data_IF_267034591420
#
_entry.id   IF_267034591420
#
_cell.length_a   1.000
_cell.length_b   1.000
_cell.length_c   1.000
_cell.angle_alpha   90.00
_cell.angle_beta   90.00
_cell.angle_gamma   90.00
#
_symmetry.space_group_name_H-M   'P 1'
#
loop_
_entity.id
_entity.type
_entity.pdbx_description
1 polymer ?
#
# COMPACT_ATOMS: atom_id res chain seq x y z
N UNK A 1 19.63 25.99 -17.47
CA UNK A 1 20.42 24.52 -17.80
C UNK A 1 19.43 24.06 -17.98
N UNK A 2 19.11 23.67 -19.49
CA UNK A 2 17.93 22.69 -19.68
C UNK A 2 18.37 21.57 -19.31
N UNK A 3 17.96 20.98 -17.93
CA UNK A 3 17.96 19.50 -17.56
C UNK A 3 16.64 18.54 -17.89
N UNK A 4 16.25 18.19 -19.29
CA UNK A 4 15.46 17.33 -19.73
C UNK A 4 16.31 16.12 -19.92
N UNK A 5 14.87 14.81 -20.27
CA UNK A 5 15.70 13.64 -19.99
C UNK A 5 16.79 13.58 -20.95
N UNK A 6 17.25 14.14 -22.31
CA UNK A 6 18.36 14.52 -22.90
C UNK A 6 19.27 14.90 -22.30
N UNK A 7 19.28 15.93 -21.08
CA UNK A 7 20.36 16.42 -19.98
C UNK A 7 20.38 14.81 -19.37
N UNK A 8 19.26 14.52 -18.33
CA UNK A 8 20.00 13.29 -17.77
C UNK A 8 20.56 11.84 -18.56
N UNK A 9 20.06 11.71 -19.97
CA UNK A 9 20.55 10.83 -20.56
C UNK A 9 21.83 11.25 -20.68
N UNK A 10 22.25 12.63 -21.14
CA UNK A 10 23.77 12.86 -21.81
C UNK A 10 24.70 13.31 -20.38
N UNK A 11 24.02 13.21 -18.99
CA UNK A 11 24.33 12.99 -17.88
C UNK A 11 25.42 11.44 -17.48
N UNK A 12 24.20 10.75 -17.85
CA UNK A 12 24.53 9.23 -17.44
C UNK A 12 25.54 8.58 -18.69
N UNK A 13 25.38 9.04 -19.93
CA UNK A 13 26.27 8.68 -20.70
C UNK A 13 27.34 9.53 -20.54
N UNK A 14 27.92 10.52 -20.65
CA UNK A 14 29.11 11.13 -20.05
C UNK A 14 29.59 10.65 -18.49
N UNK A 15 29.15 9.91 -17.99
CA UNK A 15 29.43 9.90 -16.59
C UNK A 15 29.88 8.09 -16.48
N UNK A 16 28.95 7.36 -17.73
CA UNK A 16 29.29 5.81 -17.85
C UNK A 16 30.22 6.23 -19.54
N UNK A 17 31.23 6.08 -19.43
CA UNK A 17 32.26 5.77 -20.78
C UNK A 17 31.27 4.92 -21.44
N UNK A 18 31.14 5.38 -22.88
CA UNK A 18 30.88 5.17 -23.74
C UNK A 18 29.41 3.96 -23.97
N UNK A 19 29.06 3.95 -23.20
CA UNK A 19 27.71 2.63 -23.55
C UNK A 19 26.93 3.39 -24.41
N UNK A 20 26.77 2.90 -26.17
CA UNK A 20 25.79 3.39 -27.14
C UNK A 20 24.59 2.58 -26.88
N UNK A 21 23.99 2.95 -25.71
CA UNK A 21 22.57 2.64 -25.41
C UNK A 21 21.67 3.80 -25.82
N UNK A 22 20.38 3.31 -26.84
CA UNK A 22 19.37 3.76 -27.47
C UNK A 22 18.35 4.43 -25.58
N UNK A 23 17.45 5.34 -26.16
CA UNK A 23 16.21 5.81 -25.31
C UNK A 23 15.72 4.77 -24.94
N UNK A 24 14.98 3.72 -25.47
CA UNK A 24 14.31 2.70 -25.65
C UNK A 24 14.99 1.52 -24.60
N UNK A 25 16.21 1.31 -24.74
CA UNK A 25 17.21 0.54 -24.09
C UNK A 25 17.43 1.09 -22.47
N UNK A 26 17.47 2.09 -22.62
CA UNK A 26 17.78 3.13 -21.15
C UNK A 26 16.37 3.10 -19.89
N UNK A 27 15.31 2.95 -21.00
CA UNK A 27 13.75 2.86 -20.26
C UNK A 27 13.42 1.45 -19.55
N UNK A 28 13.63 0.59 -20.70
CA UNK A 28 13.84 -1.11 -20.29
C UNK A 28 14.67 -1.12 -19.36
N UNK A 29 15.69 -0.48 -19.08
CA UNK A 29 16.08 -0.92 -18.10
C UNK A 29 15.86 -0.40 -16.52
N UNK A 30 15.41 0.64 -16.92
CA UNK A 30 14.65 1.47 -15.82
C UNK A 30 13.61 0.90 -15.30
N UNK A 31 12.85 0.52 -16.14
CA UNK A 31 11.18 -0.49 -15.79
C UNK A 31 11.46 -1.73 -15.10
N UNK A 32 12.88 -2.19 -15.71
CA UNK A 32 13.22 -3.38 -15.14
C UNK A 32 13.62 -3.09 -13.18
N UNK A 33 14.26 -2.48 -13.46
CA UNK A 33 14.78 -1.75 -11.63
C UNK A 33 13.80 -1.48 -10.77
N UNK A 34 12.80 -0.63 -11.93
CA UNK A 34 11.83 -0.66 -10.29
C UNK A 34 10.66 -1.35 -10.68
N UNK A 35 10.30 -2.32 -11.51
CA UNK A 35 9.95 -3.58 -10.97
C UNK A 35 10.23 -4.45 -10.12
N UNK A 36 11.95 -3.97 -10.04
CA UNK A 36 11.86 -5.34 -8.61
C UNK A 36 12.28 -4.38 -7.52
N UNK A 37 12.10 -3.06 -7.44
CA UNK A 37 12.54 -2.07 -6.66
C UNK A 37 11.81 -2.49 -5.47
N UNK A 38 12.65 -2.25 -4.20
CA UNK A 38 12.25 -2.09 -2.93
C UNK A 38 11.08 -1.04 -2.53
N UNK A 39 11.22 0.22 -3.37
CA UNK A 39 10.20 1.02 -2.91
C UNK A 39 9.41 1.07 -3.49
N UNK A 40 9.22 0.14 -4.83
CA UNK A 40 7.68 -0.39 -4.91
C UNK A 40 7.17 -1.19 -4.57
N UNK A 41 8.07 -2.66 -3.97
CA UNK A 41 7.40 -3.96 -3.17
C UNK A 41 6.84 -2.93 -2.38
N UNK A 42 7.30 -1.87 -1.51
CA UNK A 42 6.93 -1.45 0.06
C UNK A 42 5.20 -0.77 -0.25
N UNK A 43 5.02 -0.19 -1.43
CA UNK A 43 3.81 0.88 -1.72
C UNK A 43 2.67 -0.47 -2.05
N UNK A 44 3.44 -1.34 -2.61
CA UNK A 44 2.53 -2.85 -2.72
C UNK A 44 2.12 -3.36 -1.41
N UNK A 45 2.93 -3.95 -0.57
CA UNK A 45 2.93 -4.47 0.53
C UNK A 45 1.72 -3.32 1.30
N UNK A 46 1.65 -1.65 1.95
CA UNK A 46 1.12 -1.12 1.92
C UNK A 46 -0.13 -1.03 1.76
N UNK A 47 -0.57 -1.13 0.25
CA UNK A 47 -1.95 -1.46 -0.03
C UNK A 47 -2.53 -2.47 0.19
N UNK A 48 -1.26 -4.07 0.25
CA UNK A 48 -2.25 -5.14 0.52
C UNK A 48 -2.97 -5.02 2.06
N UNK A 49 -2.24 -4.70 2.87
CA UNK A 49 -2.31 -4.70 4.21
C UNK A 49 -3.80 -3.95 4.59
N UNK A 50 -3.40 -2.75 4.06
CA UNK A 50 -4.65 -1.45 4.06
C UNK A 50 -6.16 -2.61 3.58
N UNK A 51 -5.93 -3.26 2.51
CA UNK A 51 -6.93 -4.08 2.04
C UNK A 51 -7.33 -5.23 2.67
N UNK A 52 -6.52 -5.40 3.85
CA UNK A 52 -6.68 -6.69 4.88
C UNK A 52 -6.14 -8.08 4.24
N UNK A 53 -4.92 -8.38 3.38
CA UNK A 53 -4.30 -8.78 2.54
C UNK A 53 -2.92 -9.09 3.14
N UNK A 54 -2.91 -9.33 5.07
CA UNK A 54 -1.99 -9.58 5.83
C UNK A 54 -0.85 -10.82 5.39
N UNK A 55 0.08 -10.95 5.86
CA UNK A 55 1.48 -12.00 5.67
C UNK A 55 0.86 -13.47 6.13
N UNK A 56 0.16 -13.08 7.34
CA UNK A 56 -0.80 -14.09 8.57
C UNK A 56 -1.18 -15.11 7.49
N UNK A 57 -2.07 -14.55 6.66
CA UNK A 57 -3.01 -15.39 5.60
C UNK A 57 -1.91 -16.35 4.90
N UNK A 58 -0.99 -16.38 4.78
CA UNK A 58 -0.05 -17.40 4.13
C UNK A 58 0.76 -18.74 5.54
N UNK A 59 0.55 -18.26 6.42
CA UNK A 59 0.44 -18.66 7.95
C UNK A 59 1.05 -20.23 7.89
N UNK A 60 1.45 -21.11 7.65
CA UNK A 60 1.44 -23.20 7.46
C UNK A 60 2.05 -22.59 9.13
N UNK A 61 1.41 -24.08 9.43
CA UNK A 61 1.49 -24.59 10.85
C UNK A 61 2.71 -26.07 10.50
N UNK A 62 4.27 -25.79 10.84
CA UNK A 62 5.11 -26.43 10.59
C UNK A 62 5.49 -27.10 12.26
N UNK A 63 6.25 -28.23 12.35
CA UNK A 63 6.76 -29.29 12.96
C UNK A 63 7.94 -29.80 12.63
N UNK A 64 8.90 -29.62 13.52
CA UNK A 64 10.35 -30.26 13.38
C UNK A 64 10.50 -31.82 13.13
N UNK A 65 10.79 -32.83 12.01
CA UNK A 65 10.68 -34.06 12.51
C UNK A 65 11.95 -34.80 12.98
N UNK A 66 12.00 -35.51 13.25
CA UNK A 66 13.27 -36.46 14.15
C UNK A 66 14.45 -35.97 13.88
N UNK A 67 14.78 -35.69 12.19
CA UNK A 67 15.89 -35.42 11.42
C UNK A 67 16.20 -34.02 11.35
N UNK A 68 15.40 -32.71 12.49
CA UNK A 68 15.10 -31.97 11.67
C UNK A 68 14.90 -31.14 10.65
N UNK A 69 14.39 -31.78 9.71
CA UNK A 69 13.29 -31.01 8.90
C UNK A 69 12.41 -30.70 9.03
N UNK A 70 11.50 -29.25 8.51
CA UNK A 70 10.48 -28.92 8.70
C UNK A 70 9.41 -29.18 8.17
N UNK A 71 8.37 -29.87 8.29
CA UNK A 71 6.85 -30.02 7.78
C UNK A 71 5.88 -29.88 7.88
N UNK A 72 4.79 -29.77 6.79
CA UNK A 72 4.06 -28.73 7.04
C UNK A 72 2.86 -30.00 8.02
N UNK A 73 2.10 -29.52 8.97
CA UNK A 73 1.21 -30.53 10.06
C UNK A 73 -0.45 -30.28 9.58
N UNK A 74 -0.88 -31.43 8.99
CA UNK A 74 -2.29 -31.07 8.78
C UNK A 74 -2.63 -31.88 10.04
N UNK A 75 -4.48 -30.67 10.38
CA UNK A 75 -4.95 -31.80 11.23
C UNK A 75 -4.77 -30.90 12.64
N UNK A 76 -3.73 -30.27 12.59
CA UNK A 76 -3.77 -29.46 13.62
C UNK A 76 -4.53 -28.05 13.36
N UNK A 77 -5.27 -26.93 14.09
CA UNK A 77 -5.63 -25.53 14.06
C UNK A 77 -4.79 -24.73 13.74
N UNK A 78 -5.08 -23.61 12.61
CA UNK A 78 -4.24 -22.81 11.82
C UNK A 78 -4.77 -22.00 11.35
N UNK A 79 -5.24 -21.15 12.62
CA UNK A 79 -5.82 -19.98 12.26
C UNK A 79 -5.24 -18.88 11.90
N UNK A 80 -5.62 -18.01 11.20
CA UNK A 80 -4.93 -17.12 10.51
C UNK A 80 -5.96 -15.81 10.55
N UNK A 81 -5.69 -15.00 12.02
CA UNK A 81 -6.50 -13.60 12.18
C UNK A 81 -5.60 -12.27 12.04
N UNK A 82 -6.26 -11.79 11.03
CA UNK A 82 -6.14 -10.60 10.96
C UNK A 82 -6.52 -9.49 11.64
N UNK A 83 -6.19 -9.09 12.40
CA UNK A 83 -6.65 -7.32 13.13
C UNK A 83 -6.12 -6.13 12.68
N UNK A 84 -6.78 -5.75 11.62
CA UNK A 84 -6.36 -4.70 10.53
C UNK A 84 -6.22 -3.08 11.64
N UNK A 85 -5.09 -3.08 12.17
CA UNK A 85 -5.59 -1.69 12.71
C UNK A 85 -4.69 -0.66 12.19
N UNK A 86 -3.59 -0.98 10.67
CA UNK A 86 -3.01 -0.33 10.07
C UNK A 86 -4.15 0.08 9.15
N UNK A 87 -5.51 -0.09 8.88
CA UNK A 87 -6.38 0.35 8.00
C UNK A 87 -7.06 1.57 8.73
N UNK A 88 -7.17 0.88 9.98
CA UNK A 88 -8.17 2.12 11.28
C UNK A 88 -6.97 3.50 11.28
N UNK A 89 -5.29 3.39 11.22
CA UNK A 89 -4.59 4.40 10.94
C UNK A 89 -4.79 4.98 9.91
N UNK A 90 -4.62 4.31 8.67
CA UNK A 90 -4.69 5.28 7.33
C UNK A 90 -6.20 5.98 7.44
N UNK A 91 -7.36 5.45 7.71
CA UNK A 91 -8.83 5.79 7.52
C UNK A 91 -8.60 6.61 8.88
N UNK A 92 -8.45 6.85 9.75
CA UNK A 92 -8.18 7.88 10.64
C UNK A 92 -7.02 9.23 10.36
N UNK A 93 -6.32 9.21 9.93
CA UNK A 93 -5.48 10.04 8.98
C UNK A 93 -5.99 10.86 8.41
N UNK A 94 -6.47 10.22 6.89
CA UNK A 94 -7.27 10.61 5.98
C UNK A 94 -8.46 11.41 6.00
N UNK A 95 -9.59 10.97 7.00
CA UNK A 95 -10.37 11.72 7.64
C UNK A 95 -9.95 12.92 8.11
N UNK A 96 -9.27 12.87 9.20
CA UNK A 96 -8.42 14.01 9.89
C UNK A 96 -7.99 15.09 8.48
N UNK A 97 -7.09 14.94 7.99
CA UNK A 97 -6.43 16.02 7.40
C UNK A 97 -7.68 16.16 5.97
N UNK A 98 -8.54 15.61 5.34
CA UNK A 98 -8.66 15.66 3.70
C UNK A 98 -10.94 15.55 4.36
N UNK A 99 -10.98 15.40 5.58
CA UNK A 99 -12.62 15.06 4.95
C UNK A 99 -13.20 16.80 5.50
N UNK A 100 -12.43 17.64 5.62
CA UNK A 100 -13.09 19.21 5.66
C UNK A 100 -12.60 19.41 4.17
N UNK A 101 -13.93 20.26 3.47
CA UNK A 101 -13.84 21.01 2.45
C UNK A 101 -12.25 22.07 2.63
N UNK A 102 -11.76 21.73 1.48
CA UNK A 102 -10.55 22.35 0.71
C UNK A 102 -11.45 23.76 -0.11
N UNK A 103 -10.77 24.60 0.87
CA UNK A 103 -11.22 26.26 0.38
C UNK A 103 -10.15 27.06 0.06
N UNK A 104 -10.32 27.47 -1.49
CA UNK A 104 -9.79 27.90 -2.47
C UNK A 104 -10.42 29.59 -2.38
N UNK A 105 -9.49 30.57 -1.96
CA UNK A 105 -9.75 32.11 -2.31
C UNK A 105 -9.08 33.07 -2.81
N UNK A 106 -9.74 33.55 -3.91
CA UNK A 106 -8.83 34.46 -4.69
C UNK A 106 -10.04 35.93 -4.76
N UNK A 107 -9.20 36.82 -4.92
CA UNK A 107 -10.29 38.04 -5.18
C UNK A 107 -10.34 38.40 -6.30
N UNK A 108 -10.44 37.71 -7.59
CA UNK A 108 -10.96 37.48 -8.86
C UNK A 108 -12.23 36.72 -8.85
N UNK A 109 -13.44 37.68 -8.53
CA UNK A 109 -14.58 36.56 -8.68
C UNK A 109 -14.98 35.87 -9.91
N UNK A 110 -14.25 36.40 -11.04
CA UNK A 110 -14.52 35.53 -12.37
C UNK A 110 -13.67 34.21 -12.13
N UNK A 111 -12.13 34.26 -11.63
CA UNK A 111 -11.54 33.34 -11.50
C UNK A 111 -12.23 32.46 -10.27
N UNK A 112 -12.50 32.84 -8.83
CA UNK A 112 -12.89 32.31 -8.44
C UNK A 112 -14.24 30.84 -8.60
N UNK A 113 -15.25 31.73 -9.47
CA UNK A 113 -16.32 30.67 -10.07
C UNK A 113 -15.62 29.62 -11.20
N UNK A 114 -14.37 29.61 -11.82
CA UNK A 114 -13.82 28.47 -12.28
C UNK A 114 -13.01 27.39 -11.26
N UNK A 115 -12.42 28.22 -10.14
CA UNK A 115 -12.09 27.47 -9.30
C UNK A 115 -13.47 26.23 -8.56
N UNK A 116 -14.40 26.86 -8.29
CA UNK A 116 -15.61 25.96 -8.04
C UNK A 116 -15.58 24.82 -8.80
N UNK A 117 -15.65 25.12 -10.20
CA UNK A 117 -15.79 24.56 -10.84
C UNK A 117 -14.63 22.75 -10.39
N UNK A 118 -13.66 23.44 -10.78
CA UNK A 118 -12.42 22.48 -10.79
C UNK A 118 -12.27 21.85 -9.35
N UNK A 119 -12.56 22.49 -8.23
CA UNK A 119 -12.54 22.08 -6.74
C UNK A 119 -13.95 21.93 -5.97
N UNK A 120 -14.89 20.72 -7.08
CA UNK A 120 -16.11 20.38 -6.54
C UNK A 120 -15.90 19.02 -5.82
N UNK A 121 -17.39 18.04 -5.53
CA UNK A 121 -17.48 17.39 -5.11
C UNK A 121 -16.84 15.88 -5.47
N UNK A 122 -16.74 15.64 -6.62
CA UNK A 122 -15.83 14.78 -7.30
C UNK A 122 -14.34 14.49 -6.95
N UNK A 123 -13.98 15.91 -7.32
CA UNK A 123 -12.40 16.32 -6.90
C UNK A 123 -11.90 15.91 -5.44
N UNK A 124 -13.01 16.60 -4.81
CA UNK A 124 -12.40 16.53 -2.96
C UNK A 124 -13.30 14.66 -2.53
N UNK A 125 -13.66 13.74 -3.62
CA UNK A 125 -13.37 12.40 -3.46
C UNK A 125 -12.26 12.10 -3.92
N UNK A 126 -11.85 12.82 -5.12
CA UNK A 126 -10.40 11.94 -5.64
C UNK A 126 -9.47 12.76 -4.33
N UNK A 127 -9.19 13.12 -4.04
CA UNK A 127 -7.99 13.91 -3.04
C UNK A 127 -8.43 12.92 -1.74
N UNK A 128 -9.38 12.38 -1.38
CA UNK A 128 -9.74 11.29 -0.01
C UNK A 128 -9.21 10.63 -0.41
N UNK A 129 -9.69 9.88 -1.86
CA UNK A 129 -8.82 8.25 -1.95
C UNK A 129 -7.47 8.75 -2.70
N UNK A 130 -6.50 9.74 -2.55
CA UNK A 130 -5.50 10.11 -3.18
C UNK A 130 -4.58 9.79 -1.75
N UNK A 131 -5.29 10.57 -0.68
CA UNK A 131 -4.70 10.76 0.48
C UNK A 131 -4.51 9.27 0.94
N UNK A 132 -5.29 8.53 1.02
CA UNK A 132 -4.91 7.10 0.71
C UNK A 132 -3.74 6.42 -0.12
N UNK A 133 -3.95 6.18 -1.03
CA UNK A 133 -3.01 6.18 -2.02
C UNK A 133 -1.49 6.67 -1.27
N UNK A 134 -1.78 7.99 -0.86
CA UNK A 134 -0.61 8.61 -0.14
C UNK A 134 -0.28 8.42 0.99
N UNK A 135 -0.49 7.09 2.03
CA UNK A 135 -0.86 7.08 2.91
C UNK A 135 -0.08 5.31 3.12
N UNK A 136 -0.36 4.61 2.11
CA UNK A 136 -0.43 3.59 1.62
C UNK A 136 0.76 3.06 1.06
N UNK A 137 1.62 4.12 -0.15
CA UNK A 137 2.53 4.04 -0.75
C UNK A 137 3.45 5.45 -0.37
N UNK A 138 3.25 6.35 0.05
CA UNK A 138 4.35 6.90 0.65
C UNK A 138 4.31 8.28 -0.23
N UNK A 139 3.79 8.10 -1.67
CA UNK A 139 3.67 8.97 -2.86
C UNK A 139 2.04 8.83 -3.67
N UNK A 140 1.66 9.62 -3.97
CA UNK A 140 0.04 9.58 -4.49
C UNK A 140 0.47 10.20 -5.65
N UNK A 141 -0.05 9.98 -7.30
CA UNK A 141 -0.42 11.25 -8.23
C UNK A 141 -1.45 11.14 -8.85
N UNK A 142 -1.59 12.59 -9.14
CA UNK A 142 -2.43 13.03 -9.73
C UNK A 142 -2.32 13.56 -11.39
N UNK A 143 -2.63 13.14 -12.28
CA UNK A 143 -2.91 13.41 -13.75
C UNK A 143 -4.14 14.04 -14.61
N UNK A 144 -3.77 15.46 -14.27
CA UNK A 144 -4.96 16.23 -15.29
C UNK A 144 -4.85 16.34 -16.60
N UNK A 145 -6.12 16.01 -17.13
CA UNK A 145 -6.25 15.69 -18.67
C UNK A 145 -7.59 16.81 -19.15
N UNK A 146 -7.38 17.10 -20.10
CA UNK A 146 -8.20 18.00 -20.53
C UNK A 146 -9.52 16.66 -21.58
N UNK A 147 -11.00 17.14 -21.05
CA UNK A 147 -11.70 16.63 -21.95
C UNK A 147 -13.10 16.62 -22.01
N UNK A 148 -13.80 16.92 -23.16
CA UNK A 148 -14.58 17.81 -23.77
C UNK A 148 -14.57 19.58 -23.31
N UNK A 149 -13.29 19.78 -23.53
CA UNK A 149 -12.67 21.48 -23.32
C UNK A 149 -12.98 21.46 -21.63
N UNK A 150 -13.06 20.69 -20.77
CA UNK A 150 -12.75 20.65 -19.40
C UNK A 150 -11.33 20.00 -18.73
N UNK A 151 -11.09 20.51 -17.66
CA UNK A 151 -10.16 20.11 -16.99
C UNK A 151 -10.25 19.24 -15.87
N UNK A 152 -10.16 17.91 -16.21
CA UNK A 152 -10.67 16.54 -15.21
C UNK A 152 -9.22 16.11 -14.88
N UNK A 153 -9.42 14.97 -13.90
CA UNK A 153 -8.20 14.78 -13.18
C UNK A 153 -8.20 13.02 -12.90
N UNK A 154 -7.17 12.43 -13.23
CA UNK A 154 -7.49 11.26 -12.86
C UNK A 154 -6.12 11.07 -12.22
N UNK A 155 -6.77 9.81 -11.06
CA UNK A 155 -5.87 9.61 -10.28
C UNK A 155 -4.74 8.10 -10.30
N UNK A 156 -3.54 7.74 -10.59
CA UNK A 156 -2.61 6.72 -10.89
C UNK A 156 -2.62 6.04 -10.03
N UNK A 157 -2.50 4.89 -9.48
CA UNK A 157 -1.91 3.61 -8.51
C UNK A 157 -0.17 4.19 -8.65
N UNK A 158 0.33 4.39 -7.63
CA UNK A 158 1.95 5.06 -7.49
C UNK A 158 2.73 3.78 -8.02
N UNK A 159 2.45 2.74 -7.56
CA UNK A 159 3.15 1.11 -8.24
C UNK A 159 3.27 1.17 -9.35
N UNK A 160 2.21 1.77 -10.14
CA UNK A 160 2.50 1.69 -11.59
C UNK A 160 3.41 2.59 -12.28
N UNK A 161 4.09 4.15 -11.60
CA UNK A 161 4.73 5.06 -12.09
C UNK A 161 6.17 5.10 -11.51
N UNK A 162 6.57 5.08 -12.57
CA UNK A 162 8.10 5.34 -12.78
C UNK A 162 8.27 6.61 -12.86
N UNK A 163 8.47 7.74 -11.99
CA UNK A 163 9.03 8.90 -12.32
C UNK A 163 10.32 9.30 -12.72
N UNK A 164 10.94 10.15 -13.54
CA UNK A 164 12.32 10.99 -13.76
C UNK A 164 12.25 12.34 -13.33
N UNK A 165 13.07 12.37 -12.16
CA UNK A 165 13.27 13.89 -11.68
C UNK A 165 14.25 14.25 -12.05
N UNK A 166 14.15 15.40 -12.42
CA UNK A 166 15.77 16.47 -12.51
C UNK A 166 16.31 16.78 -11.92
N UNK A 167 15.66 16.77 -10.39
CA UNK A 167 16.45 17.00 -9.34
C UNK A 167 15.99 16.19 -8.19
N UNK A 168 17.02 16.21 -6.68
CA UNK A 168 17.06 15.26 -5.61
C UNK A 168 15.85 15.60 -4.92
N UNK A 169 15.43 16.59 -4.84
CA UNK A 169 14.19 17.43 -3.65
C UNK A 169 12.94 16.27 -4.37
N UNK A 170 12.72 16.31 -5.68
CA UNK A 170 11.65 15.53 -6.23
C UNK A 170 10.17 16.63 -6.61
N UNK A 171 10.56 17.68 -7.07
CA UNK A 171 10.01 18.62 -7.35
C UNK A 171 9.74 19.13 -8.81
N UNK A 172 10.75 18.79 -9.68
CA UNK A 172 10.77 19.01 -11.15
C UNK A 172 10.59 17.36 -12.08
N UNK A 173 9.54 17.46 -12.22
CA UNK A 173 9.39 15.89 -13.22
C UNK A 173 9.55 16.53 -14.84
N UNK A 174 10.52 15.17 -15.04
CA UNK A 174 11.30 15.18 -16.42
C UNK A 174 10.39 14.54 -17.42
N UNK A 175 9.81 13.59 -17.12
CA UNK A 175 8.80 12.59 -17.75
C UNK A 175 8.45 11.31 -16.59
N UNK A 176 8.37 10.43 -16.86
CA UNK A 176 7.20 9.71 -16.51
C UNK A 176 6.67 7.74 -17.01
N UNK A 177 7.20 6.91 -16.61
CA UNK A 177 6.33 5.76 -17.26
C UNK A 177 5.30 5.18 -16.47
N UNK A 178 4.45 5.28 -17.20
CA UNK A 178 3.03 4.10 -16.57
C UNK A 178 2.91 2.86 -16.84
N UNK A 179 3.04 2.02 -15.85
CA UNK A 179 3.21 0.60 -16.48
C UNK A 179 1.66 -0.17 -15.71
N UNK A 180 1.00 -0.64 -16.57
CA UNK A 180 -0.53 -1.51 -15.96
C UNK A 180 -0.52 -2.31 -16.75
N UNK A 181 -1.36 -3.55 -16.17
CA UNK A 181 -2.04 -4.40 -16.91
C UNK A 181 -3.14 -4.19 -17.75
N UNK A 182 -3.62 -4.86 -18.71
CA UNK A 182 -4.65 -4.61 -19.94
C UNK A 182 -4.90 -6.41 -19.66
N UNK A 183 -5.98 -6.84 -19.25
CA UNK A 183 -6.90 -8.33 -19.59
C UNK A 183 -7.83 -8.47 -20.34
N UNK A 184 -7.38 -9.58 -21.75
CA UNK A 184 -7.70 -9.46 -22.67
C UNK A 184 -7.87 -10.85 -23.29
N UNK A 185 -8.61 -11.04 -24.32
CA UNK A 185 -8.23 -12.65 -24.79
C UNK A 185 -7.83 -13.00 -26.21
N UNK A 186 -7.11 -13.91 -26.00
CA UNK A 186 -6.71 -14.81 -27.33
C UNK A 186 -7.29 -15.51 -27.87
N UNK A 187 -8.28 -15.55 -28.81
CA UNK A 187 -9.59 -16.11 -29.27
C UNK A 187 -10.56 -16.34 -28.02
N UNK A 188 -10.53 -17.76 -27.54
CA UNK A 188 -11.00 -17.92 -25.86
C UNK A 188 -10.25 -18.03 -24.73
N UNK A 189 -9.44 -17.94 -24.80
CA UNK A 189 -7.99 -18.05 -23.52
C UNK A 189 -7.94 -16.77 -22.98
N UNK A 190 -8.03 -16.46 -21.41
CA UNK A 190 -7.62 -15.25 -21.08
C UNK A 190 -6.20 -14.79 -21.06
N UNK A 191 -5.73 -13.73 -21.64
CA UNK A 191 -4.67 -13.08 -21.95
C UNK A 191 -4.40 -11.78 -20.90
N UNK A 192 -3.12 -11.48 -19.87
CA UNK A 192 -3.18 -10.12 -19.49
C UNK A 192 -1.88 -9.74 -20.51
N UNK A 193 -1.98 -8.63 -21.21
CA UNK A 193 -0.89 -7.81 -21.60
C UNK A 193 -0.93 -6.19 -20.77
N UNK A 194 0.70 -6.64 -20.91
CA UNK A 194 1.39 -5.32 -20.13
C UNK A 194 1.65 -4.15 -21.06
N UNK A 195 1.00 -3.04 -20.70
CA UNK A 195 0.89 -2.00 -21.48
C UNK A 195 1.68 -0.72 -20.66
N UNK A 196 2.75 -0.24 -21.55
CA UNK A 196 3.79 1.11 -20.67
C UNK A 196 3.43 2.69 -21.54
N UNK A 197 3.32 3.59 -20.75
CA UNK A 197 3.12 4.74 -21.61
C UNK A 197 3.96 5.60 -20.76
N UNK A 198 4.57 6.28 -21.67
CA UNK A 198 5.94 7.21 -21.69
C UNK A 198 5.32 8.49 -21.30
N UNK A 199 4.90 9.29 -20.85
CA UNK A 199 4.99 10.74 -20.31
C UNK A 199 5.89 12.02 -20.34
N UNK A 200 5.59 12.82 -21.68
CA UNK A 200 6.92 13.58 -21.82
C UNK A 200 5.98 15.12 -22.13
N UNK A 201 6.59 15.96 -21.84
CA UNK A 201 6.40 17.32 -22.31
C UNK A 201 6.16 17.57 -23.94
N UNK A 202 6.54 16.34 -24.74
CA UNK A 202 6.12 16.00 -26.06
C UNK A 202 4.73 15.33 -26.61
N UNK A 203 4.45 14.98 -25.59
CA UNK A 203 3.00 13.84 -25.96
C UNK A 203 3.33 12.71 -25.20
N UNK A 204 2.68 11.51 -25.22
CA UNK A 204 2.49 10.40 -24.77
C UNK A 204 3.29 9.21 -25.64
N UNK A 205 4.02 8.65 -25.25
CA UNK A 205 4.55 7.16 -26.67
C UNK A 205 3.87 6.10 -25.45
N UNK A 206 3.56 5.32 -26.55
CA UNK A 206 2.88 4.06 -26.14
C UNK A 206 3.79 2.82 -26.90
N UNK A 207 3.61 1.82 -25.45
CA UNK A 207 4.45 0.36 -25.84
C UNK A 207 3.52 -0.98 -24.84
N UNK A 208 3.96 -1.69 -25.55
CA UNK A 208 3.64 -2.85 -24.72
C UNK A 208 4.95 -3.72 -24.05
N UNK A 209 5.13 -3.78 -23.22
CA UNK A 209 6.36 -4.72 -22.37
C UNK A 209 6.07 -5.96 -22.27
N UNK A 210 7.03 -6.79 -23.31
CA UNK A 210 6.99 -8.26 -23.45
C UNK A 210 7.27 -9.07 -22.11
N UNK A 211 7.41 -10.53 -22.45
CA UNK A 211 8.07 -11.53 -21.27
C UNK A 211 9.21 -11.40 -21.56
N UNK A 212 10.17 -11.14 -22.68
CA UNK A 212 11.70 -10.68 -22.75
C UNK A 212 11.94 -9.50 -22.11
N UNK A 213 11.24 -9.04 -21.55
CA UNK A 213 11.44 -7.25 -20.93
C UNK A 213 11.98 -6.64 -22.31
N UNK A 214 11.26 -6.14 -22.96
CA UNK A 214 11.32 -5.23 -24.03
C UNK A 214 10.12 -4.44 -24.20
N UNK A 215 10.46 -3.25 -24.60
CA UNK A 215 9.26 -1.99 -25.18
C UNK A 215 9.21 -2.15 -26.34
N UNK A 216 7.94 -2.03 -27.07
CA UNK A 216 7.39 -2.77 -28.53
C UNK A 216 6.49 -1.45 -28.53
N UNK A 217 6.58 -0.73 -29.80
CA UNK A 217 5.33 0.20 -30.28
C UNK A 217 3.92 -0.34 -30.13
N UNK A 218 2.96 -0.19 -29.44
CA UNK A 218 1.60 -0.53 -29.30
C UNK A 218 1.16 0.28 -30.53
N UNK A 219 0.87 -0.88 -31.38
CA UNK A 219 -0.10 -0.19 -33.17
C UNK A 219 -1.34 -0.21 -33.02
N UNK A 220 -1.98 -0.43 -31.69
CA UNK A 220 -3.59 -0.64 -31.35
C UNK A 220 -3.95 1.22 -30.93
N UNK A 221 -2.43 1.37 -30.18
CA UNK A 221 -2.97 2.48 -29.66
C UNK A 221 -1.50 3.20 -29.71
N UNK A 222 -1.90 4.52 -30.67
CA UNK A 222 -0.70 5.19 -31.13
C UNK A 222 -0.22 5.88 -30.04
N UNK A 223 1.22 6.60 -30.61
CA UNK A 223 1.38 7.90 -29.79
C UNK A 223 -0.01 8.96 -30.06
N UNK A 224 0.42 9.74 -29.30
CA UNK A 224 -0.58 10.66 -29.50
C UNK A 224 -0.24 12.14 -28.18
N UNK A 225 -0.48 13.21 -28.80
CA UNK A 225 -0.70 14.62 -28.24
C UNK A 225 -1.40 14.66 -26.85
N UNK A 226 -1.37 15.70 -25.91
CA UNK A 226 -2.17 15.51 -25.10
C UNK A 226 -3.38 16.50 -25.57
N UNK A 227 -3.28 17.29 -26.26
CA UNK A 227 -4.63 18.20 -26.84
C UNK A 227 -3.96 18.36 -28.53
N UNK A 228 -5.19 18.60 -28.89
CA UNK A 228 -5.47 18.86 -30.44
C UNK A 228 -6.86 20.20 -30.25
N UNK A 229 -5.89 21.25 -30.54
CA UNK A 229 -6.62 22.23 -30.80
C UNK A 229 -6.50 23.16 -32.11
N UNK A 230 -7.69 22.71 -32.71
CA UNK A 230 -7.58 23.31 -34.60
C UNK A 230 -7.16 22.11 -35.39
N UNK A 231 -6.86 21.34 -35.04
CA UNK A 231 -6.26 20.26 -35.66
C UNK A 231 -4.58 20.03 -35.85
N UNK A 232 -4.16 21.56 -34.66
CA UNK A 232 -2.52 21.54 -34.08
C UNK A 232 -2.34 20.89 -33.25
N UNK A 233 -1.21 20.20 -32.54
CA UNK A 233 -0.92 19.52 -31.44
C UNK A 233 -0.93 20.71 -30.21
N UNK A 234 -1.42 20.50 -29.09
CA UNK A 234 -0.96 21.48 -27.97
C UNK A 234 -0.66 20.45 -26.73
N UNK A 235 0.90 20.33 -26.33
CA UNK A 235 1.25 19.90 -25.22
C UNK A 235 1.08 20.79 -24.30
N UNK A 236 1.50 20.16 -23.09
CA UNK A 236 2.10 20.94 -21.31
C UNK A 236 3.15 21.56 -21.57
N UNK A 237 3.57 22.95 -20.82
CA UNK A 237 5.23 23.22 -20.74
C UNK A 237 5.78 22.27 -20.08
N UNK A 238 5.36 21.68 -18.80
CA UNK A 238 5.36 20.41 -18.09
C UNK A 238 4.51 19.16 -18.45
N UNK A 239 5.34 18.64 -17.74
CA UNK A 239 4.28 16.65 -17.64
C UNK A 239 3.51 17.05 -16.92
N UNK A 240 2.28 16.50 -17.15
CA UNK A 240 0.92 16.55 -16.63
C UNK A 240 0.62 15.85 -15.62
N UNK A 241 1.93 15.40 -14.60
CA UNK A 241 2.04 14.41 -12.98
C UNK A 241 1.99 15.55 -12.33
N UNK A 242 1.20 15.72 -11.43
CA UNK A 242 0.89 15.79 -9.90
C UNK A 242 1.76 15.22 -8.60
N UNK A 243 3.11 15.06 -8.00
CA UNK A 243 3.24 13.91 -7.26
C UNK A 243 2.54 14.92 -5.67
N UNK A 244 2.04 13.96 -4.53
CA UNK A 244 1.72 13.96 -3.58
C UNK A 244 2.53 13.31 -2.66
N UNK A 245 3.01 13.75 -1.76
CA UNK A 245 3.97 13.17 -0.91
C UNK A 245 3.51 13.12 0.40
N UNK A 246 3.40 11.52 1.19
CA UNK A 246 3.31 11.77 2.85
C UNK A 246 4.49 12.41 3.54
N UNK A 247 5.49 12.50 3.26
CA UNK A 247 6.57 12.94 3.85
C UNK A 247 8.10 12.83 2.71
N UNK A 248 8.53 13.86 3.09
CA UNK A 248 10.16 14.19 2.73
C UNK A 248 11.16 13.14 1.98
N UNK A 249 10.74 12.00 2.91
CA UNK A 249 11.24 10.55 2.49
C UNK A 249 10.53 9.92 1.70
N UNK A 250 9.49 9.89 1.06
CA UNK A 250 8.29 9.17 0.64
C UNK A 250 7.82 7.84 0.90
N UNK A 251 8.31 7.52 2.15
CA UNK A 251 7.86 6.33 2.69
C UNK A 251 6.46 5.90 3.49
N UNK A 252 6.20 5.22 3.19
CA UNK A 252 4.95 4.62 3.51
C UNK A 252 4.34 4.14 4.59
N UNK A 253 3.45 4.76 5.48
CA UNK A 253 3.20 4.47 7.01
C UNK A 253 3.26 3.24 7.23
N UNK A 254 3.01 1.71 6.38
CA UNK A 254 3.34 0.53 6.72
C UNK A 254 4.58 0.31 7.54
N UNK A 255 5.41 1.33 7.07
CA UNK A 255 6.83 0.98 7.11
C UNK A 255 6.88 1.08 8.67
N UNK A 256 6.48 2.01 9.37
CA UNK A 256 6.51 1.86 10.69
C UNK A 256 5.76 0.88 11.52
N UNK A 257 4.44 0.29 11.20
CA UNK A 257 3.88 -0.27 11.88
C UNK A 257 3.99 -1.70 11.28
N UNK A 258 4.31 -2.62 10.21
CA UNK A 258 4.67 -3.63 9.43
C UNK A 258 4.93 -4.34 11.18
N UNK A 259 6.25 -4.84 11.74
CA UNK A 259 6.29 -5.48 12.47
C UNK A 259 5.32 -5.59 13.89
N UNK A 260 5.00 -4.84 14.31
CA UNK A 260 3.80 -4.87 15.27
C UNK A 260 2.42 -5.06 14.66
N UNK A 261 2.20 -4.98 13.53
CA UNK A 261 1.04 -5.63 12.97
C UNK A 261 1.16 -6.53 12.50
N UNK A 262 2.14 -7.72 12.00
CA UNK A 262 2.48 -8.81 12.02
C UNK A 262 2.73 -9.56 13.21
N UNK A 263 3.45 -8.84 14.65
CA UNK A 263 3.32 -9.57 15.73
C UNK A 263 2.20 -9.79 16.41
N UNK A 264 0.94 -8.59 16.39
CA UNK A 264 -0.30 -8.61 16.93
C UNK A 264 -0.85 -9.72 16.23
N UNK A 265 -1.21 -10.07 14.68
CA UNK A 265 -1.96 -10.84 13.99
C UNK A 265 -1.10 -12.30 14.61
N UNK A 266 0.20 -12.62 14.11
CA UNK A 266 0.43 -13.72 14.89
C UNK A 266 0.38 -14.32 16.06
N UNK A 267 0.22 -13.35 16.81
CA UNK A 267 -0.16 -13.50 18.49
C UNK A 267 -1.68 -13.93 18.45
N UNK A 268 -2.45 -13.38 17.61
CA UNK A 268 -3.95 -13.56 17.92
C UNK A 268 -4.23 -14.96 17.43
N UNK A 269 -3.69 -15.19 16.58
CA UNK A 269 -3.94 -16.64 15.24
C UNK A 269 -3.39 -17.83 16.54
N UNK A 270 -1.99 -17.79 17.24
CA UNK A 270 -1.28 -18.95 17.95
C UNK A 270 -2.44 -18.68 19.46
N UNK A 271 -2.59 -17.92 20.31
CA UNK A 271 -3.49 -17.66 20.95
C UNK A 271 -4.96 -18.80 20.49
N UNK A 272 -5.85 -18.20 19.25
CA UNK A 272 -6.78 -18.98 18.92
C UNK A 272 -6.24 -20.67 18.92
N UNK A 273 -5.62 -20.70 17.85
CA UNK A 273 -4.55 -22.16 17.94
C UNK A 273 -4.67 -23.07 19.29
N UNK A 274 -3.99 -22.08 20.24
CA UNK A 274 -3.35 -23.34 21.80
C UNK A 274 -5.30 -23.42 22.47
N UNK A 275 -5.95 -21.82 22.27
CA UNK A 275 -7.16 -22.55 23.01
C UNK A 275 -8.23 -23.60 22.34
N UNK A 276 -7.88 -23.71 20.23
CA UNK A 276 -8.34 -24.44 19.98
C UNK A 276 -7.84 -26.29 19.97
N UNK A 277 -6.51 -26.32 20.32
CA UNK A 277 -5.96 -27.12 21.23
C UNK A 277 -5.77 -27.65 22.44
N UNK A 278 -6.07 -26.61 23.16
CA UNK A 278 -6.15 -26.97 24.48
C UNK A 278 -7.90 -27.53 24.99
N UNK A 279 -8.60 -27.96 24.46
CA UNK A 279 -9.89 -28.71 24.45
C UNK A 279 -9.56 -30.29 24.02
N UNK A 280 -8.68 -30.06 23.46
CA UNK A 280 -8.20 -31.55 22.27
C UNK A 280 -6.58 -32.00 23.49
N UNK A 281 -5.93 -31.14 24.13
CA UNK A 281 -4.74 -31.38 24.49
C UNK A 281 -4.79 -31.85 25.94
N UNK A 282 -5.55 -32.46 26.85
CA UNK A 282 -4.68 -33.48 27.70
C UNK A 282 -3.91 -34.09 27.42
N UNK A 283 -2.85 -33.72 27.76
CA UNK A 283 -1.40 -34.64 27.65
C UNK A 283 -1.84 -36.35 28.43
N UNK A 284 -2.35 -37.07 28.05
CA UNK A 284 -2.46 -38.03 28.94
C UNK A 284 -0.78 -39.11 28.85
N UNK A 285 -0.24 -39.07 30.40
CA UNK A 285 0.55 -39.96 30.68
C UNK A 285 0.45 -41.47 30.94
N UNK A 286 0.77 -42.34 30.69
CA UNK A 286 0.52 -43.96 30.00
C UNK A 286 1.53 -44.27 31.23
N UNK A 287 1.34 -45.33 31.91
CA UNK A 287 2.30 -45.72 32.82
C UNK A 287 1.73 -47.23 32.69
N UNK A 288 2.47 -48.45 32.47
CA UNK A 288 1.97 -49.53 32.56
C UNK A 288 0.57 -49.83 31.15
N UNK A 289 0.92 -49.21 29.61
CA UNK A 289 -0.22 -49.24 29.10
C UNK A 289 0.84 -50.09 27.63
N UNK A 290 -0.04 -51.48 27.47
CA UNK A 290 0.49 -52.94 26.81
C UNK A 290 0.38 -52.87 25.46
N UNK A 291 -0.51 -51.53 24.58
CA UNK A 291 -1.03 -52.05 23.14
C UNK A 291 0.37 -51.26 22.50
N UNK A 292 0.32 -52.10 21.14
CA UNK A 292 0.78 -51.73 20.00
C UNK A 292 1.26 -50.40 19.19
N UNK A 293 -0.02 -49.92 19.50
CA UNK A 293 -0.76 -48.55 18.69
C UNK A 293 -1.53 -47.64 19.45
N UNK A 294 -1.01 -46.57 19.48
CA UNK A 294 -1.21 -45.19 20.35
C UNK A 294 -1.87 -44.65 19.29
N UNK A 295 -2.22 -44.91 17.98
CA UNK A 295 -3.45 -44.52 17.25
C UNK A 295 -4.88 -45.38 17.63
N UNK A 296 -4.95 -46.69 17.81
CA UNK A 296 -5.96 -47.48 18.62
C UNK A 296 -6.22 -46.89 19.74
N UNK A 297 -5.23 -46.27 20.90
CA UNK A 297 -5.43 -45.60 22.22
C UNK A 297 -6.30 -44.64 21.83
N UNK A 298 -5.89 -44.01 21.06
CA UNK A 298 -6.80 -42.21 20.76
C UNK A 298 -7.74 -42.48 20.11
N UNK A 299 -8.29 -43.60 19.25
CA UNK A 299 -9.55 -44.11 18.64
C UNK A 299 -10.58 -44.36 19.65
N UNK A 300 -9.97 -45.02 20.56
CA UNK A 300 -10.96 -45.69 21.64
C UNK A 300 -10.88 -44.91 22.61
N UNK A 301 -10.24 -43.59 22.89
CA UNK A 301 -10.63 -42.38 24.17
C UNK A 301 -11.80 -41.85 22.79
N UNK A 302 -11.62 -41.47 21.94
CA UNK A 302 -12.66 -40.29 21.36
C UNK A 302 -13.69 -41.08 20.98
N UNK A 303 -13.60 -42.73 21.02
CA UNK A 303 -15.23 -43.22 20.75
C UNK A 303 -15.98 -43.38 21.87
N UNK A 304 -14.94 -43.84 22.87
CA UNK A 304 -15.84 -44.48 24.16
C UNK A 304 -15.63 -43.73 25.64
N UNK A 305 -14.51 -42.83 25.53
CA UNK A 305 -14.49 -42.19 26.50
C UNK A 305 -13.62 -42.54 27.85
N UNK A 306 -13.18 -44.54 27.85
CA UNK A 306 -12.36 -44.75 28.46
C UNK A 306 -11.58 -45.37 28.19
N UNK A 307 -10.33 -45.75 28.87
CA UNK A 307 -9.97 -46.09 28.50
C UNK A 307 -9.23 -47.58 29.45
N UNK A 308 -8.74 -48.59 29.09
CA UNK A 308 -8.08 -49.40 30.23
C UNK A 308 -6.58 -49.34 30.03
N UNK A 309 -6.06 -49.25 31.07
CA UNK A 309 -4.82 -49.10 31.53
C UNK A 309 -4.18 -49.82 32.84
N UNK A 310 -3.05 -50.92 32.20
CA UNK A 310 -2.85 -51.91 32.97
C UNK A 310 -3.66 -53.61 32.83
N UNK A 311 -2.75 -54.59 33.08
CA UNK A 311 -3.43 -55.53 33.44
C UNK A 311 -3.08 -56.67 34.85
N UNK A 312 -3.66 -57.33 35.20
CA UNK A 312 -3.92 -58.30 36.49
C UNK A 312 -3.42 -57.91 36.96
N UNK A 313 -1.72 -58.44 36.88
CA UNK A 313 -0.69 -58.21 37.57
C UNK A 313 0.11 -57.42 37.56
N UNK A 314 0.32 -55.91 37.03
CA UNK A 314 0.61 -54.30 36.74
C UNK A 314 -0.58 -53.30 36.93
N UNK A 315 -0.24 -52.64 37.40
CA UNK A 315 -1.23 -51.20 37.99
C UNK A 315 -0.97 -50.44 37.10
N UNK A 316 -1.84 -50.08 35.66
CA UNK A 316 -1.61 -48.76 35.13
C UNK A 316 -1.91 -47.23 35.67
N UNK A 317 -1.37 -46.70 35.12
CA UNK A 317 -1.99 -45.08 35.77
C UNK A 317 -2.04 -44.37 34.92
N UNK A 318 -2.79 -43.37 34.88
CA UNK A 318 -3.34 -42.19 33.78
C UNK A 318 -3.36 -40.77 33.99
N UNK A 319 -1.94 -40.61 34.14
CA UNK A 319 -2.32 -39.14 34.55
C UNK A 319 -2.70 -37.77 33.45
N UNK A 320 -3.28 -36.53 33.54
CA UNK A 320 -3.78 -35.87 32.66
C UNK A 320 -2.82 -34.27 32.96
N UNK A 321 -1.75 -34.35 31.67
CA UNK A 321 -1.04 -32.76 32.00
C UNK A 321 -1.96 -31.89 31.13
N UNK A 322 -2.53 -30.93 32.07
CA UNK A 322 -3.03 -30.05 31.37
C UNK A 322 -2.31 -28.60 31.69
N UNK A 323 -1.98 -27.85 30.66
CA UNK A 323 -1.42 -26.94 30.24
C UNK A 323 -2.16 -25.92 30.02
N UNK A 324 -1.84 -24.77 31.02
CA UNK A 324 -2.83 -23.61 31.15
C UNK A 324 -2.44 -22.71 30.52
N UNK A 325 -2.98 -22.29 29.15
CA UNK A 325 -2.86 -20.59 28.58
C UNK A 325 -3.18 -19.31 29.58
N UNK A 326 -1.96 -18.90 29.95
CA UNK A 326 -2.52 -17.78 30.75
C UNK A 326 -3.26 -16.71 30.12
N UNK A 327 -4.44 -16.63 29.89
CA UNK A 327 -4.88 -15.55 29.21
C UNK A 327 -4.86 -14.56 29.94
N UNK A 328 -4.03 -13.83 30.71
CA UNK A 328 -3.94 -12.59 31.34
C UNK A 328 -2.90 -11.81 30.57
N UNK A 329 -1.37 -12.31 30.66
CA UNK A 329 -0.18 -12.49 29.55
C UNK A 329 -0.73 -12.17 28.00
N UNK A 330 -1.57 -12.96 27.74
CA UNK A 330 -2.30 -12.88 26.36
C UNK A 330 -2.65 -11.44 25.94
N UNK A 331 -3.72 -10.98 26.94
CA UNK A 331 -4.52 -9.45 26.82
C UNK A 331 -3.79 -8.72 26.96
N UNK A 332 -2.65 -8.54 28.10
CA UNK A 332 -1.23 -7.76 28.43
C UNK A 332 -0.73 -7.18 26.92
N UNK A 333 -0.11 -8.51 26.44
CA UNK A 333 0.53 -8.19 25.37
C UNK A 333 -0.03 -7.35 24.30
N UNK A 334 -1.37 -8.44 23.71
CA UNK A 334 -2.49 -8.10 22.81
C UNK A 334 -2.52 -6.00 23.17
N UNK A 335 -2.90 -6.37 23.87
CA UNK A 335 -3.20 -4.36 24.61
C UNK A 335 -2.41 -3.54 24.15
N UNK A 336 -0.81 -3.83 24.65
CA UNK A 336 0.40 -3.23 24.82
C UNK A 336 0.59 -2.91 23.46
N UNK A 337 0.82 -4.66 22.50
CA UNK A 337 0.88 -4.17 20.58
C UNK A 337 0.02 -3.50 20.08
N UNK A 338 -1.25 -3.33 20.18
CA UNK A 338 -2.68 -2.13 19.90
C UNK A 338 -2.06 -1.12 19.81
N UNK A 339 -1.58 -0.50 21.32
CA UNK A 339 -1.25 0.86 21.64
C UNK A 339 0.17 1.19 20.89
N UNK A 340 0.79 0.12 21.05
CA UNK A 340 2.16 0.38 19.97
C UNK A 340 1.74 0.83 18.56
N UNK A 341 1.25 0.34 18.09
CA UNK A 341 0.64 0.48 16.78
C UNK A 341 0.44 2.15 16.76
N UNK A 342 -0.74 2.45 17.40
CA UNK A 342 -1.05 3.42 17.50
C UNK A 342 -0.13 5.15 17.69
N UNK A 343 0.98 4.44 18.53
CA UNK A 343 1.68 5.22 18.94
C UNK A 343 2.84 5.27 17.60
N UNK A 344 3.55 4.51 17.43
CA UNK A 344 4.40 4.35 16.59
C UNK A 344 3.33 5.07 15.15
N UNK A 345 2.39 4.32 15.06
CA UNK A 345 1.47 5.12 13.60
C UNK A 345 1.28 6.80 13.54
N UNK A 346 1.43 7.34 15.06
CA UNK A 346 1.05 8.65 15.28
C UNK A 346 -0.30 8.59 14.76
N UNK A 347 -0.98 7.78 15.82
CA UNK A 347 -2.66 7.68 15.65
C UNK A 347 -3.12 8.07 16.39
N UNK A 348 -4.51 8.04 16.67
CA UNK A 348 -5.49 8.92 17.46
C UNK A 348 -5.67 7.69 18.83
N UNK A 349 -5.96 7.16 20.02
CA UNK A 349 -6.46 6.34 20.68
C UNK A 349 -7.85 6.72 21.11
N UNK A 350 -8.94 6.37 20.85
CA UNK A 350 -10.19 6.69 21.07
C UNK A 350 -10.68 6.65 22.56
N UNK A 351 -9.99 5.22 22.51
CA UNK A 351 -9.91 4.22 23.92
C UNK A 351 -9.31 4.68 24.84
N UNK A 352 -8.33 5.65 24.54
CA UNK A 352 -7.40 5.95 26.02
C UNK A 352 -8.06 6.15 27.24
N UNK A 353 -7.75 5.34 28.36
CA UNK A 353 -8.14 6.30 29.89
C UNK A 353 -8.40 7.25 29.67
N UNK A 354 -7.05 8.16 29.24
CA UNK A 354 -7.83 9.71 29.82
C UNK A 354 -8.33 10.25 29.26
N UNK A 355 -9.48 9.48 28.30
CA UNK A 355 -10.69 10.07 27.82
C UNK A 355 -12.03 9.29 28.64
N UNK A 356 -12.08 8.23 29.44
CA UNK A 356 -12.56 8.03 30.25
C UNK A 356 -13.20 8.32 31.28
N UNK A 357 -13.15 9.45 31.78
CA UNK A 357 -12.74 10.50 33.22
C UNK A 357 -12.59 12.15 33.09
N UNK A 358 -13.46 12.01 32.39
CA UNK A 358 -14.14 13.80 31.79
C UNK A 358 -13.13 14.73 31.69
N UNK A 359 -12.25 14.26 30.25
CA UNK A 359 -10.51 14.88 30.10
C UNK A 359 -11.02 15.72 30.07
N UNK A 360 -9.76 16.84 30.91
CA UNK A 360 -9.66 17.97 30.82
C UNK A 360 -9.47 18.60 29.09
N UNK A 361 -9.40 20.03 28.82
CA UNK A 361 -8.66 20.35 27.62
C UNK A 361 -7.20 20.15 27.54
N UNK A 362 -6.28 19.65 28.38
CA UNK A 362 -4.87 19.50 27.99
C UNK A 362 -4.32 18.64 28.05
N UNK A 363 -5.54 17.29 28.42
CA UNK A 363 -5.38 15.70 28.02
C UNK A 363 -6.07 15.60 26.64
N UNK A 364 -6.99 16.30 26.25
CA UNK A 364 -7.89 15.86 24.96
C UNK A 364 -6.38 16.49 23.69
N UNK A 365 -5.91 17.50 23.92
CA UNK A 365 -4.95 18.30 23.22
C UNK A 365 -3.50 17.35 23.28
N UNK A 366 -3.24 16.58 23.93
CA UNK A 366 -2.03 15.90 24.21
C UNK A 366 -2.57 14.93 23.80
N UNK A 367 -3.59 13.99 23.39
CA UNK A 367 -3.82 12.84 22.99
C UNK A 367 -3.77 12.90 21.37
N UNK A 368 -3.98 14.33 20.75
CA UNK A 368 -4.27 14.75 19.17
C UNK A 368 -2.63 15.19 18.91
N UNK A 369 -1.87 15.12 19.52
CA UNK A 369 -0.70 15.69 19.61
C UNK A 369 -0.21 15.07 18.36
N UNK A 370 0.37 13.67 18.44
CA UNK A 370 0.97 12.77 17.63
C UNK A 370 0.14 13.15 16.22
N UNK A 371 -1.04 12.81 15.98
CA UNK A 371 -1.81 13.27 14.26
C UNK A 371 -1.75 14.51 14.26
N UNK A 372 -1.56 15.54 14.90
CA UNK A 372 -1.69 16.96 14.38
C UNK A 372 -0.26 17.26 14.01
N UNK A 373 0.51 16.65 14.86
CA UNK A 373 2.14 16.78 13.66
C UNK A 373 2.47 15.85 12.92
N UNK A 374 1.40 14.90 12.54
CA UNK A 374 2.24 14.04 11.28
C UNK A 374 0.63 14.55 10.01
N UNK A 375 -0.07 15.16 10.67
CA UNK A 375 -1.14 15.91 9.55
C UNK A 375 -0.65 17.24 8.87
N UNK A 376 0.14 18.14 10.20
CA UNK A 376 1.10 19.21 9.26
C UNK A 376 1.82 18.80 8.42
N UNK A 377 2.84 17.94 8.75
CA UNK A 377 3.64 17.45 7.76
C UNK A 377 3.07 17.43 6.70
N UNK A 378 1.96 16.79 6.50
CA UNK A 378 1.26 15.91 4.99
C UNK A 378 1.02 17.00 4.77
N UNK A 379 0.08 17.85 5.56
CA UNK A 379 -0.78 19.28 4.68
C UNK A 379 0.42 20.12 3.97
N UNK A 380 1.47 20.36 4.79
CA UNK A 380 2.88 21.30 4.11
C UNK A 380 3.36 20.45 2.45
N UNK A 381 3.34 18.86 2.54
CA UNK A 381 3.41 18.26 0.98
C UNK A 381 2.22 18.44 0.61
N UNK A 382 1.40 18.45 0.76
CA UNK A 382 -0.16 18.60 0.34
C UNK A 382 -0.36 19.92 -0.62
N UNK A 383 0.22 21.13 0.02
CA UNK A 383 0.13 22.40 -0.08
C UNK A 383 1.16 22.65 -1.67
N UNK A 384 1.92 22.07 -1.34
CA UNK A 384 3.03 22.42 -2.20
C UNK A 384 2.88 21.86 -3.82
N UNK A 385 2.04 20.87 -3.61
CA UNK A 385 1.37 19.70 -4.69
C UNK A 385 0.33 20.46 -5.40
N UNK A 386 -0.75 21.27 -4.28
CA UNK A 386 -1.81 21.60 -4.93
C UNK A 386 -1.59 23.16 -5.56
N UNK A 387 -0.65 23.88 -5.16
CA UNK A 387 0.15 24.82 -5.56
C UNK A 387 0.70 24.75 -7.35
N UNK A 388 1.37 23.62 -7.22
CA UNK A 388 1.69 22.88 -8.92
C UNK A 388 0.27 22.53 -9.92
N UNK A 389 -0.46 22.59 -8.99
CA UNK A 389 -1.72 21.92 -9.36
C UNK A 389 -2.83 22.85 -10.01
N UNK A 390 -2.63 24.26 -9.19
CA UNK A 390 -3.13 25.57 -9.40
C UNK A 390 -2.17 26.10 -10.28
N UNK A 391 -0.72 26.17 -10.89
CA UNK A 391 -0.17 26.60 -11.65
C UNK A 391 -0.57 26.12 -13.28
N UNK A 392 -0.89 24.20 -12.86
CA UNK A 392 -1.15 24.14 -14.55
C UNK A 392 -2.93 24.18 -14.71
N UNK A 393 -3.58 24.55 -13.99
CA UNK A 393 -4.60 24.67 -14.01
C UNK A 393 -5.43 26.52 -14.64
N UNK A 394 -4.20 27.22 -14.08
CA UNK A 394 -4.17 29.13 -14.72
C UNK A 394 -3.89 28.96 -16.12
N UNK A 395 -2.90 28.00 -16.77
CA UNK A 395 -1.85 28.08 -17.95
C UNK A 395 -3.67 27.42 -18.80
N UNK A 396 -4.07 26.40 -18.51
CA UNK A 396 -5.26 26.21 -19.31
C UNK A 396 -6.35 26.97 -19.42
N UNK A 397 -6.96 27.89 -17.93
CA UNK A 397 -7.96 28.97 -18.21
C UNK A 397 -7.62 29.81 -18.98
N UNK A 398 -6.11 30.46 -19.11
CA UNK A 398 -5.60 31.75 -19.60
C UNK A 398 -5.68 31.85 -21.20
N UNK A 399 -4.99 30.09 -21.76
CA UNK A 399 -4.70 30.26 -22.87
C UNK A 399 -5.66 29.89 -24.20
N UNK A 400 -6.75 28.83 -23.57
CA UNK A 400 -7.72 28.70 -24.88
C UNK A 400 -8.48 29.60 -25.20
N UNK A 401 -8.55 30.99 -24.95
CA UNK A 401 -9.06 32.46 -25.13
C UNK A 401 -8.71 33.41 -25.87
N UNK A 402 -7.37 33.55 -26.24
CA UNK A 402 -6.87 34.27 -27.16
C UNK A 402 -7.31 34.10 -28.26
N UNK A 403 -8.18 34.80 -29.11
CA UNK A 403 -8.37 34.90 -30.35
C UNK A 403 -7.14 35.24 -30.63
N UNK A 404 -6.22 35.27 -31.93
CA UNK A 404 -4.85 36.33 -32.30
C UNK A 404 -6.01 37.16 -32.41
N UNK A 405 -5.23 38.69 -32.63
CA UNK A 405 -5.66 39.67 -32.88
C UNK A 405 -5.55 39.24 -34.47
N UNK A 406 -6.03 39.84 -35.64
CA UNK A 406 -6.36 39.84 -36.96
C UNK A 406 -5.66 40.88 -37.33
#
# INVERSE_FOLDING_TARGET
MDLSLNALWNNIIRRGSGSGLTEIEFLELELQAWIDSGKRNQMIVGKRYFDGDHDILNKQRQAVDANGNTRTVNGLPNNRIVDNRYAELVDQKVSYLLSKPLEVRTDDERYGKQLDTIFNQTFRRRLKNLGTDVLNCGMGYLHPYISNGELQFKRFAPEQILPFWVDEEHEILDSFLRIYSVFTYEGTQPKIIWKVEHYTTGGIRRYIYTDSKKLIPDVEQTDADYLTVNGEPFNWDRVPLIAFKYNNRELPLINRVKGLQDALNELLSNYSDNMAEDIRSTILILEGYEGEDLSEFRRNLIAYGVIKVGTEDRKGDVRTLSIEVNADNYDLIIRLLKKAIIENGHGFDAKDDRMANNPNQMNIRSIYSDIDLDANNMEMEFQASLEQLMWLSLIHISEPTRPEPI
#
